data_IF_122317257079
#
_entry.id   IF_122317257079
#
_cell.length_a   1.000
_cell.length_b   1.000
_cell.length_c   1.000
_cell.angle_alpha   90.00
_cell.angle_beta   90.00
_cell.angle_gamma   90.00
#
_symmetry.space_group_name_H-M   'P 1'
#
loop_
_entity.id
_entity.type
_entity.pdbx_description
1 polymer ?
#
# COMPACT_ATOMS: atom_id res chain seq x y z
N UNK A 1 2.81 -28.81 -3.65
CA UNK A 1 2.16 -27.48 -4.16
C UNK A 1 0.59 -27.05 -3.25
N UNK A 2 -0.50 -27.71 -2.83
CA UNK A 2 -1.46 -26.97 -2.10
C UNK A 2 -1.11 -26.48 -0.53
N UNK A 3 -0.17 -27.50 0.42
CA UNK A 3 0.39 -27.18 1.46
C UNK A 3 0.55 -26.00 1.50
N UNK A 4 1.71 -25.42 0.71
CA UNK A 4 3.03 -24.38 0.39
C UNK A 4 1.62 -23.29 -0.25
N UNK A 5 0.99 -23.34 -0.86
CA UNK A 5 -0.47 -22.55 -0.94
C UNK A 5 -0.95 -21.58 0.04
N UNK A 6 -1.55 -22.64 1.11
CA UNK A 6 -2.61 -22.17 1.66
C UNK A 6 -1.83 -21.41 2.75
N UNK A 7 -0.30 -21.72 3.09
CA UNK A 7 0.64 -20.72 4.01
C UNK A 7 -0.05 -19.38 3.86
N UNK A 8 0.30 -19.27 2.34
CA UNK A 8 -0.22 -17.67 2.06
C UNK A 8 -1.46 -17.49 1.99
N UNK A 9 -2.28 -18.01 2.32
CA UNK A 9 -3.56 -17.44 2.85
C UNK A 9 -3.91 -17.28 4.26
N UNK A 10 -3.21 -18.45 4.96
CA UNK A 10 -3.17 -18.21 6.60
C UNK A 10 -3.11 -16.63 6.86
N UNK A 11 -1.62 -15.98 6.15
CA UNK A 11 -0.43 -15.26 6.17
C UNK A 11 -1.49 -14.26 5.91
N UNK A 12 -2.05 -14.19 4.54
CA UNK A 12 -3.46 -12.96 4.19
C UNK A 12 -4.37 -12.50 5.45
N UNK A 13 -5.12 -13.91 5.61
CA UNK A 13 -5.69 -13.72 6.84
C UNK A 13 -5.74 -12.90 7.81
N UNK A 14 -4.21 -13.40 8.45
CA UNK A 14 -3.72 -12.27 9.98
C UNK A 14 -3.93 -11.21 9.57
N UNK A 15 -2.63 -11.16 8.49
CA UNK A 15 -2.45 -9.28 8.59
C UNK A 15 -3.71 -8.54 7.93
N UNK A 16 -4.80 -9.05 7.62
CA UNK A 16 -5.94 -8.28 7.38
C UNK A 16 -6.51 -8.63 8.45
N UNK A 17 -6.99 -9.39 9.63
CA UNK A 17 -7.46 -9.37 10.53
C UNK A 17 -6.65 -8.31 11.67
N UNK A 18 -5.08 -8.43 11.74
CA UNK A 18 -4.80 -7.26 11.88
C UNK A 18 -4.68 -5.86 11.79
N UNK A 19 -4.80 -5.48 10.38
CA UNK A 19 -5.28 -4.30 10.11
C UNK A 19 -6.84 -3.85 10.82
N UNK A 20 -7.83 -4.79 10.85
CA UNK A 20 -8.95 -4.42 11.39
C UNK A 20 -8.90 -4.26 12.62
N UNK A 21 -8.19 -5.02 13.24
CA UNK A 21 -8.11 -4.93 14.38
C UNK A 21 -7.07 -3.66 14.99
N UNK A 22 -6.01 -3.30 14.01
CA UNK A 22 -5.30 -2.18 14.34
C UNK A 22 -5.67 -1.01 14.28
N UNK A 23 -7.15 -0.90 13.15
CA UNK A 23 -7.71 0.34 12.84
C UNK A 23 -8.96 0.30 13.98
N UNK A 24 -9.02 -0.54 14.29
CA UNK A 24 -10.35 -0.50 15.91
C UNK A 24 -9.28 0.17 17.17
N UNK A 25 -8.16 -0.19 17.26
CA UNK A 25 -7.40 0.12 18.28
C UNK A 25 -7.10 1.38 18.22
N UNK A 26 -6.83 2.28 17.14
CA UNK A 26 -6.20 3.83 16.87
C UNK A 26 -7.42 4.34 17.54
N UNK A 27 -8.92 3.76 17.32
CA UNK A 27 -9.98 4.69 17.72
C UNK A 27 -10.03 5.08 19.24
N UNK A 28 -9.80 3.84 20.10
CA UNK A 28 -9.90 3.65 21.60
C UNK A 28 -8.70 3.67 22.35
N UNK A 29 -7.95 3.41 21.78
CA UNK A 29 -6.52 3.49 23.10
C UNK A 29 -5.59 4.99 22.62
N UNK A 30 -5.43 5.22 23.96
CA UNK A 30 -4.37 6.36 23.96
C UNK A 30 -5.24 8.09 23.06
N UNK A 31 -6.16 8.44 22.74
CA UNK A 31 -6.91 8.73 21.42
C UNK A 31 -6.59 10.03 23.08
N UNK A 32 -5.76 10.81 21.88
CA UNK A 32 -5.81 12.53 22.14
C UNK A 32 -5.85 13.53 21.53
N UNK A 33 -6.13 14.99 21.95
CA UNK A 33 -6.41 16.09 20.95
C UNK A 33 -5.04 16.68 20.75
N UNK A 34 -4.04 15.60 19.96
CA UNK A 34 -2.37 16.11 19.65
C UNK A 34 -2.31 16.75 18.35
N UNK A 35 -3.28 16.44 16.99
CA UNK A 35 -3.48 16.89 15.67
C UNK A 35 -3.80 18.37 15.44
N UNK A 36 -3.81 19.00 14.50
CA UNK A 36 -3.76 20.23 13.67
C UNK A 36 -4.61 20.54 14.28
N UNK A 37 -5.46 21.77 14.72
CA UNK A 37 -7.17 22.37 15.34
C UNK A 37 -7.45 21.67 16.15
N UNK A 38 -6.34 21.02 17.06
CA UNK A 38 -7.15 20.07 18.45
C UNK A 38 -7.85 18.64 18.01
N UNK A 39 -7.71 18.21 16.65
CA UNK A 39 -8.36 17.01 16.13
C UNK A 39 -7.34 15.88 16.71
N UNK A 40 -8.18 14.51 17.11
CA UNK A 40 -8.21 13.50 17.91
C UNK A 40 -7.09 12.51 17.02
N UNK A 41 -5.78 11.83 18.04
CA UNK A 41 -5.60 11.31 17.11
C UNK A 41 -5.26 9.89 18.14
N UNK A 42 -5.37 8.25 17.80
CA UNK A 42 -5.38 7.83 18.65
C UNK A 42 -3.86 6.92 18.79
N UNK A 43 -3.32 6.59 19.62
CA UNK A 43 -1.70 6.01 19.85
C UNK A 43 -0.99 7.18 20.29
N UNK A 44 -1.55 8.36 20.60
CA UNK A 44 -0.89 9.84 20.86
C UNK A 44 0.58 10.07 21.25
N UNK A 45 0.62 9.10 22.59
CA UNK A 45 2.14 9.30 23.32
C UNK A 45 2.67 8.97 22.11
N UNK A 46 2.54 7.12 21.17
CA UNK A 46 3.84 6.59 20.12
C UNK A 46 3.58 7.68 19.02
N UNK A 47 2.80 8.09 18.46
CA UNK A 47 2.63 8.97 17.94
C UNK A 47 3.39 10.36 17.91
N UNK A 48 3.11 11.05 18.61
CA UNK A 48 3.91 11.83 19.56
C UNK A 48 5.56 11.98 19.62
N UNK A 49 5.64 10.56 20.26
CA UNK A 49 7.07 10.22 20.71
C UNK A 49 7.60 10.34 19.22
N UNK A 50 7.18 9.22 18.22
CA UNK A 50 7.54 9.37 16.99
C UNK A 50 8.11 10.46 16.04
N UNK A 51 7.35 11.63 16.22
CA UNK A 51 6.87 12.84 15.65
C UNK A 51 8.04 13.69 16.07
N UNK A 52 8.27 13.86 17.25
CA UNK A 52 9.45 14.70 17.89
C UNK A 52 10.95 14.26 17.69
N UNK A 53 10.90 12.89 17.35
CA UNK A 53 12.47 12.33 16.95
C UNK A 53 12.59 12.44 15.07
N UNK A 54 11.59 12.35 14.73
CA UNK A 54 12.03 12.07 13.31
C UNK A 54 11.36 13.85 12.77
N UNK A 55 10.68 15.10 13.26
CA UNK A 55 10.37 16.24 13.10
C UNK A 55 9.20 16.32 11.89
N UNK A 56 9.05 16.98 10.84
CA UNK A 56 8.74 17.71 10.38
C UNK A 56 9.53 17.70 8.90
N UNK A 57 9.67 16.85 7.35
CA UNK A 57 10.47 17.63 6.32
C UNK A 57 9.54 17.48 5.67
N UNK A 58 9.29 18.60 4.73
CA UNK A 58 8.42 19.11 3.72
C UNK A 58 8.92 18.81 2.40
N UNK A 59 10.57 18.52 2.06
CA UNK A 59 11.06 18.00 0.80
C UNK A 59 11.42 16.86 0.68
N UNK A 60 11.19 15.99 1.94
CA UNK A 60 10.87 14.73 1.93
C UNK A 60 9.10 14.38 1.38
N UNK A 61 8.81 14.90 2.29
CA UNK A 61 7.12 14.74 1.60
C UNK A 61 7.12 15.05 0.43
N UNK A 62 7.20 16.19 0.08
CA UNK A 62 7.40 16.59 -1.74
C UNK A 62 7.91 15.55 -2.76
N UNK A 63 8.90 14.57 -2.60
CA UNK A 63 9.23 13.93 -3.11
C UNK A 63 8.97 12.54 -3.44
N UNK A 64 8.04 12.17 -1.87
CA UNK A 64 7.83 11.07 -2.03
C UNK A 64 6.52 10.83 -2.30
N UNK A 65 5.93 12.23 -2.05
CA UNK A 65 4.45 12.70 -3.05
C UNK A 65 4.60 12.43 -4.83
N UNK A 66 5.58 12.99 -5.32
CA UNK A 66 5.71 13.05 -6.88
C UNK A 66 5.72 11.13 -7.15
N UNK A 67 6.86 10.80 -6.26
CA UNK A 67 7.52 9.51 -6.45
C UNK A 67 6.20 8.41 -6.16
N UNK A 68 4.94 8.95 -5.35
CA UNK A 68 4.13 8.21 -5.07
C UNK A 68 2.82 8.00 -6.68
N UNK A 69 3.12 8.67 -7.36
CA UNK A 69 3.03 8.89 -9.00
C UNK A 69 3.92 7.06 -9.87
N UNK A 70 4.57 6.82 -8.98
CA UNK A 70 5.59 5.39 -10.27
C UNK A 70 4.19 4.36 -9.83
N UNK A 71 4.17 3.91 -8.29
CA UNK A 71 3.22 2.87 -8.66
C UNK A 71 2.08 3.09 -9.14
N UNK A 72 1.16 4.20 -9.51
CA UNK A 72 -0.10 4.62 -10.46
C UNK A 72 -0.09 4.30 -11.68
N UNK A 73 1.62 4.49 -12.31
CA UNK A 73 2.22 4.35 -13.71
C UNK A 73 2.46 2.36 -13.71
N UNK A 74 2.94 2.27 -12.39
CA UNK A 74 3.21 0.68 -12.96
C UNK A 74 1.47 0.13 -12.81
N UNK A 75 0.52 0.56 -12.47
CA UNK A 75 -0.79 0.14 -12.17
C UNK A 75 -1.72 0.16 -13.38
N UNK A 76 -1.67 1.59 -13.87
CA UNK A 76 -1.39 1.92 -15.34
C UNK A 76 -1.23 0.80 -16.59
N UNK A 77 0.10 1.04 -16.32
CA UNK A 77 0.47 -0.12 -17.48
C UNK A 77 0.01 -1.49 -17.75
N UNK A 78 0.00 -1.89 -16.14
CA UNK A 78 -0.81 -3.48 -16.42
C UNK A 78 -1.82 -3.31 -16.70
N UNK A 79 -2.85 -2.79 -16.68
CA UNK A 79 -4.32 -2.35 -17.32
C UNK A 79 -4.19 -1.67 -18.42
N UNK A 80 -3.51 -1.14 -19.29
CA UNK A 80 -2.94 -0.99 -20.63
C UNK A 80 -2.76 -2.47 -21.39
N UNK A 81 -1.66 -3.47 -20.59
CA UNK A 81 -1.58 -4.67 -20.93
C UNK A 81 -2.64 -5.67 -20.66
N UNK A 82 -3.65 -5.66 -19.86
CA UNK A 82 -4.64 -6.34 -19.69
C UNK A 82 -6.08 -6.00 -20.76
N UNK A 83 -6.48 -4.62 -21.10
CA UNK A 83 -6.80 -3.67 -22.54
C UNK A 83 -6.00 -5.16 -23.79
N UNK A 84 -4.70 -4.39 -23.97
CA UNK A 84 -4.12 -5.23 -25.45
C UNK A 84 -4.55 -7.13 -25.22
N UNK A 85 -4.22 -7.79 -24.52
CA UNK A 85 -4.71 -9.12 -24.44
C UNK A 85 -6.21 -8.94 -24.96
N UNK A 86 -7.07 -8.31 -24.42
CA UNK A 86 -8.56 -8.01 -24.11
C UNK A 86 -8.60 -7.98 -25.66
N UNK A 87 -8.80 -6.86 -25.77
CA UNK A 87 -8.87 -6.56 -27.70
C UNK A 87 -8.18 -8.02 -28.77
N UNK A 88 -7.06 -8.22 -28.22
CA UNK A 88 -6.09 -9.20 -29.58
C UNK A 88 -7.47 -10.54 -29.08
N UNK A 89 -7.61 -10.99 -28.05
CA UNK A 89 -8.12 -12.19 -27.79
C UNK A 89 -9.63 -12.28 -27.79
N UNK A 90 -10.69 -11.19 -27.97
CA UNK A 90 -11.62 -10.71 -27.92
C UNK A 90 -12.75 -11.40 -27.24
N UNK A 91 -11.87 -11.76 -25.86
CA UNK A 91 -12.75 -12.23 -24.69
C UNK A 91 -12.07 -12.04 -23.78
N UNK A 92 -12.42 -11.74 -22.72
CA UNK A 92 -12.22 -10.98 -21.29
C UNK A 92 -11.77 -12.57 -20.66
N UNK A 93 -12.04 -13.47 -20.54
CA UNK A 93 -12.33 -14.89 -20.25
C UNK A 93 -10.77 -15.21 -20.58
N UNK A 94 -10.11 -14.81 -21.86
CA UNK A 94 -8.87 -15.17 -21.99
C UNK A 94 -7.72 -14.35 -21.73
N UNK A 95 -7.92 -13.36 -21.30
CA UNK A 95 -6.89 -12.37 -20.48
C UNK A 95 -6.20 -13.66 -19.33
N UNK A 96 -4.54 -13.04 -19.38
CA UNK A 96 -3.98 -14.02 -18.32
C UNK A 96 -4.86 -13.86 -17.08
N UNK A 97 -4.81 -14.40 -16.32
CA UNK A 97 -5.62 -14.45 -15.24
C UNK A 97 -5.16 -13.85 -14.02
N UNK A 98 -3.76 -14.25 -14.18
CA UNK A 98 -2.56 -13.27 -13.33
C UNK A 98 -3.29 -11.61 -12.95
N UNK A 99 -3.16 -11.24 -14.65
CA UNK A 99 -3.79 -9.76 -15.07
C UNK A 99 -5.36 -9.31 -14.85
N UNK A 100 -6.08 -10.33 -14.55
CA UNK A 100 -7.20 -10.17 -13.98
C UNK A 100 -7.16 -9.96 -12.83
N UNK A 101 -6.87 -11.01 -12.05
CA UNK A 101 -6.30 -10.96 -10.62
C UNK A 101 -5.95 -9.77 -10.05
N UNK A 102 -4.86 -9.08 -10.62
CA UNK A 102 -4.30 -7.96 -10.67
C UNK A 102 -5.27 -6.45 -10.53
N UNK A 103 -5.77 -6.45 -11.58
CA UNK A 103 -6.79 -5.86 -11.80
C UNK A 103 -7.82 -5.81 -10.57
N UNK A 104 -8.33 -6.47 -9.92
CA UNK A 104 -9.88 -6.47 -8.87
C UNK A 104 -8.95 -6.34 -7.87
N UNK A 105 -7.75 -6.83 -8.19
CA UNK A 105 -6.76 -6.40 -6.86
C UNK A 105 -6.55 -4.96 -6.47
N UNK A 106 -6.08 -3.79 -7.29
CA UNK A 106 -5.66 -2.74 -7.49
C UNK A 106 -7.37 -1.60 -6.77
N UNK A 107 -8.29 -2.41 -7.83
CA UNK A 107 -9.80 -2.09 -7.60
C UNK A 107 -9.87 -1.86 -6.29
N UNK A 108 -9.51 -3.26 -5.41
CA UNK A 108 -10.09 -3.53 -4.03
C UNK A 108 -9.41 -2.46 -2.99
N UNK A 109 -7.44 -2.00 -3.40
CA UNK A 109 -7.22 -1.35 -3.17
C UNK A 109 -7.47 0.21 -3.09
N UNK A 110 -8.02 0.73 -4.26
CA UNK A 110 -8.61 2.01 -4.40
C UNK A 110 -9.89 2.00 -3.68
N UNK A 111 -10.44 0.87 -3.41
CA UNK A 111 -11.90 1.36 -2.82
C UNK A 111 -11.29 1.08 -0.80
N UNK A 112 -10.87 0.69 -0.38
CA UNK A 112 -10.23 1.18 0.73
C UNK A 112 -9.60 2.50 0.98
N UNK A 113 -9.03 2.99 -0.48
CA UNK A 113 -8.15 3.95 0.22
C UNK A 113 -9.67 5.53 0.15
N UNK A 114 -10.32 4.76 -0.81
CA UNK A 114 -11.42 6.08 -0.37
C UNK A 114 -12.81 5.89 0.08
N UNK A 115 -12.86 4.64 0.36
CA UNK A 115 -13.30 4.41 2.37
C UNK A 115 -13.17 5.27 3.12
N UNK A 116 -11.33 5.35 3.34
CA UNK A 116 -10.86 5.66 4.67
C UNK A 116 -10.74 7.15 3.88
N UNK A 117 -11.04 7.67 3.09
CA UNK A 117 -11.52 9.24 2.89
C UNK A 117 -12.25 9.60 3.27
N UNK A 118 -13.42 8.85 3.31
CA UNK A 118 -14.52 9.56 4.09
C UNK A 118 -14.80 9.04 5.46
N UNK A 119 -14.20 7.92 6.10
CA UNK A 119 -14.30 7.31 7.42
C UNK A 119 -13.07 7.79 8.08
N UNK A 120 -12.60 8.96 8.61
CA UNK A 120 -11.41 9.76 8.91
C UNK A 120 -11.14 9.36 9.82
N UNK A 121 -10.14 8.31 10.23
CA UNK A 121 -9.58 7.89 11.59
C UNK A 121 -8.95 8.78 12.48
N UNK A 122 -7.71 9.19 11.65
CA UNK A 122 -6.54 10.27 12.06
C UNK A 122 -6.64 11.37 10.86
N UNK A 123 -6.22 12.59 11.39
CA UNK A 123 -6.42 13.90 10.22
C UNK A 123 -4.27 13.70 10.54
N UNK A 124 -3.81 14.43 9.31
CA UNK A 124 -2.11 14.39 9.38
C UNK A 124 -1.28 15.36 10.75
N UNK A 125 -0.51 15.01 10.93
CA UNK A 125 0.09 15.55 12.10
C UNK A 125 0.13 17.34 11.55
N UNK A 126 0.14 17.32 9.97
CA UNK A 126 0.52 18.91 9.82
C UNK A 126 -0.67 19.40 9.09
N UNK A 127 -1.10 20.19 8.97
CA UNK A 127 -1.83 21.01 7.57
C UNK A 127 -1.33 21.18 6.33
N UNK A 128 -1.89 20.42 5.28
CA UNK A 128 -1.29 20.50 3.90
C UNK A 128 -2.12 21.79 3.06
N UNK A 129 -1.49 22.40 3.12
CA UNK A 129 -2.01 23.72 2.17
C UNK A 129 -3.15 24.44 2.89
N UNK A 130 -2.94 24.47 4.40
CA UNK A 130 -3.61 25.38 5.18
C UNK A 130 -5.12 24.17 5.64
N UNK A 131 -4.77 23.28 5.05
CA UNK A 131 -6.37 22.05 5.47
C UNK A 131 -5.84 20.94 5.72
N UNK A 132 -7.55 20.86 6.87
CA UNK A 132 -6.90 19.50 7.31
C UNK A 132 -6.96 18.05 6.50
N UNK A 133 -5.82 16.98 6.08
CA UNK A 133 -6.64 15.94 5.29
C UNK A 133 -6.26 14.75 5.74
N UNK A 134 -6.85 14.27 5.71
CA UNK A 134 -7.17 12.17 6.27
C UNK A 134 -6.08 11.56 6.19
N UNK A 135 -5.20 11.05 7.21
CA UNK A 135 -4.00 10.66 6.95
C UNK A 135 -4.09 8.76 7.18
N UNK A 136 -5.01 8.16 7.72
CA UNK A 136 -4.81 7.04 7.96
C UNK A 136 -5.72 6.43 7.05
N UNK A 137 -5.28 5.24 6.61
CA UNK A 137 -4.21 4.74 6.41
C UNK A 137 -3.34 5.40 5.61
N UNK A 138 -1.94 5.63 5.74
CA UNK A 138 -1.08 6.03 4.33
C UNK A 138 -0.99 5.72 3.16
N UNK A 139 -2.37 6.19 2.31
CA UNK A 139 -2.35 6.13 0.88
C UNK A 139 -1.25 5.33 0.18
N UNK A 140 -0.09 6.71 0.07
CA UNK A 140 1.59 5.89 -0.52
C UNK A 140 2.11 5.02 -0.10
N UNK A 141 2.03 5.11 1.18
CA UNK A 141 2.38 3.63 2.02
C UNK A 141 1.90 2.27 1.05
N UNK A 142 0.35 2.30 1.58
CA UNK A 142 -0.51 1.33 0.64
C UNK A 142 -0.49 0.94 -0.86
N UNK A 143 -0.13 2.50 -1.56
CA UNK A 143 -0.35 1.94 -2.85
C UNK A 143 1.02 1.32 -3.48
N UNK A 144 2.38 2.16 -2.91
CA UNK A 144 3.60 1.70 -2.70
C UNK A 144 3.62 0.00 -2.86
N UNK A 145 2.75 -0.38 -1.68
CA UNK A 145 3.35 -1.66 -0.81
C UNK A 145 2.41 -2.52 -1.68
N UNK A 146 1.32 -2.02 -2.47
CA UNK A 146 0.53 -2.93 -3.13
C UNK A 146 0.36 -3.41 -4.84
N UNK A 147 1.46 -1.94 -4.84
CA UNK A 147 1.75 -2.37 -6.48
C UNK A 147 2.71 -2.91 -6.83
N UNK A 148 4.05 -2.22 -6.21
CA UNK A 148 5.42 -2.67 -6.71
C UNK A 148 6.10 -4.00 -6.26
N UNK A 149 5.22 -4.81 -5.23
CA UNK A 149 5.52 -6.62 -4.97
C UNK A 149 5.20 -7.39 -5.85
N UNK A 150 3.66 -6.74 -6.50
CA UNK A 150 2.83 -7.36 -7.75
C UNK A 150 3.53 -6.97 -9.11
N UNK A 151 4.24 -5.90 -9.12
CA UNK A 151 5.21 -5.79 -9.92
C UNK A 151 6.34 -6.34 -10.61
N UNK A 152 6.93 -6.96 -8.79
CA UNK A 152 8.31 -7.99 -9.01
C UNK A 152 7.44 -8.78 -9.77
N UNK A 153 6.02 -9.83 -9.11
CA UNK A 153 5.74 -10.57 -9.69
C UNK A 153 5.27 -11.23 -11.04
N UNK A 154 4.65 -10.49 -11.13
CA UNK A 154 4.55 -10.05 -12.75
C UNK A 154 5.65 -9.89 -13.59
N UNK A 155 6.85 -8.91 -13.16
CA UNK A 155 8.26 -8.95 -14.16
C UNK A 155 8.58 -10.83 -14.10
N UNK A 156 8.53 -11.43 -13.16
CA UNK A 156 9.18 -12.29 -12.74
C UNK A 156 8.73 -13.40 -13.63
N UNK A 157 7.30 -13.64 -13.75
CA UNK A 157 6.64 -13.94 -14.91
C UNK A 157 6.85 -14.04 -16.70
N UNK A 158 7.08 -12.85 -16.83
CA UNK A 158 7.18 -12.29 -18.26
C UNK A 158 8.77 -11.91 -18.50
N UNK A 159 9.51 -11.75 -17.53
CA UNK A 159 11.32 -11.44 -18.42
C UNK A 159 11.66 -12.82 -18.42
N UNK A 160 12.30 -13.26 -19.37
CA UNK A 160 13.03 -14.98 -19.41
C UNK A 160 14.52 -14.37 -18.76
N UNK A 161 14.72 -13.59 -18.80
CA UNK A 161 16.47 -12.92 -18.76
C UNK A 161 16.41 -12.97 -16.93
N UNK A 162 17.09 -13.68 -16.56
CA UNK A 162 17.90 -14.05 -14.60
C UNK A 162 18.18 -12.64 -14.69
N UNK A 163 18.92 -12.13 -14.85
CA UNK A 163 19.98 -11.13 -14.55
C UNK A 163 19.09 -9.72 -14.67
N UNK A 164 18.23 -9.65 -15.38
CA UNK A 164 17.34 -8.40 -15.88
C UNK A 164 16.51 -8.45 -14.76
N UNK A 165 15.84 -9.70 -14.37
CA UNK A 165 14.52 -9.62 -12.92
C UNK A 165 15.49 -9.42 -11.75
N UNK A 166 16.69 -10.18 -11.77
CA UNK A 166 17.01 -9.56 -10.33
C UNK A 166 17.31 -7.94 -10.00
N UNK A 167 17.95 -7.51 -11.34
CA UNK A 167 17.96 -6.05 -11.01
C UNK A 167 16.44 -5.08 -10.83
N UNK A 168 15.64 -5.67 -11.74
CA UNK A 168 14.69 -4.87 -11.14
C UNK A 168 13.79 -5.17 -10.17
N UNK A 169 14.22 -6.68 -9.26
CA UNK A 169 13.76 -6.78 -8.43
C UNK A 169 14.36 -6.21 -6.96
N UNK A 170 15.88 -6.01 -7.39
CA UNK A 170 16.55 -5.43 -6.22
C UNK A 170 16.00 -4.06 -5.91
N UNK A 171 15.60 -2.96 -7.53
CA UNK A 171 15.61 -1.41 -7.80
C UNK A 171 14.00 -1.34 -7.39
N UNK A 172 13.21 -2.05 -7.53
CA UNK A 172 12.20 -1.89 -6.53
C UNK A 172 11.42 -2.00 -5.48
N UNK A 173 12.46 -3.06 -5.03
CA UNK A 173 12.90 -3.17 -3.31
C UNK A 173 13.37 -2.31 -2.66
N UNK A 174 14.12 -1.40 -3.40
CA UNK A 174 14.94 -0.33 -3.02
C UNK A 174 13.85 0.97 -3.27
N UNK A 175 13.27 1.08 -3.93
CA UNK A 175 12.25 2.32 -3.91
C UNK A 175 11.45 1.99 -2.89
N UNK A 176 10.79 0.85 -2.85
CA UNK A 176 9.57 0.44 -1.81
C UNK A 176 9.91 1.15 -0.38
N UNK A 177 11.32 0.69 0.18
CA UNK A 177 11.88 0.93 1.28
C UNK A 177 12.09 2.43 1.47
N UNK A 178 12.65 3.40 0.74
CA UNK A 178 12.76 4.58 0.22
C UNK A 178 11.54 5.21 0.68
N UNK A 179 10.26 4.77 -0.38
CA UNK A 179 8.62 5.26 -0.38
C UNK A 179 8.37 5.40 1.10
N UNK A 180 8.35 4.29 1.76
CA UNK A 180 7.58 3.87 3.30
C UNK A 180 8.78 4.49 4.56
N UNK A 181 9.80 4.46 4.29
CA UNK A 181 10.53 5.28 5.08
C UNK A 181 10.41 6.66 4.82
N UNK A 182 10.64 6.78 3.87
CA UNK A 182 10.32 8.60 3.48
C UNK A 182 9.21 9.44 3.70
N UNK A 183 8.04 8.63 3.64
CA UNK A 183 7.01 9.07 4.13
C UNK A 183 7.06 8.63 5.62
N UNK A 184 7.96 7.99 6.48
CA UNK A 184 7.87 8.00 7.65
C UNK A 184 8.52 8.70 8.68
N UNK A 185 9.69 9.20 7.79
CA UNK A 185 10.21 10.23 8.63
C UNK A 185 9.88 11.73 7.81
N UNK A 186 8.89 11.79 7.19
CA UNK A 186 8.42 12.86 6.08
C UNK A 186 8.07 13.92 7.35
N UNK A 187 7.06 13.15 8.64
CA UNK A 187 6.49 13.94 9.80
C UNK A 187 5.03 14.17 9.06
N UNK A 188 4.64 13.79 7.60
CA UNK A 188 3.35 13.96 7.90
C UNK A 188 2.51 13.09 7.86
N UNK A 189 2.73 11.77 8.06
CA UNK A 189 1.81 11.01 8.62
C UNK A 189 2.51 10.46 10.00
N UNK A 190 1.42 10.00 10.93
CA UNK A 190 2.06 9.43 11.88
C UNK A 190 2.14 7.70 11.87
N UNK A 191 3.23 7.11 13.15
CA UNK A 191 3.28 6.19 12.78
C UNK A 191 2.20 5.02 12.68
N UNK A 192 1.32 5.35 13.26
CA UNK A 192 0.18 4.24 13.46
C UNK A 192 -0.85 4.41 11.79
N UNK A 193 -0.55 5.62 11.04
CA UNK A 193 -1.12 5.51 9.63
C UNK A 193 -0.14 4.65 8.61
N UNK A 194 1.44 4.52 8.84
CA UNK A 194 1.98 3.66 8.28
C UNK A 194 2.00 2.40 8.20
N UNK A 195 1.75 1.90 9.72
CA UNK A 195 1.75 0.47 10.32
C UNK A 195 0.46 0.24 9.71
N UNK A 196 -0.89 0.36 9.76
CA UNK A 196 -2.41 0.31 8.95
C UNK A 196 -1.53 0.00 7.85
N UNK A 197 -1.25 1.01 6.67
CA UNK A 197 -1.20 0.94 5.08
C UNK A 197 -0.11 -0.24 4.77
N UNK A 198 1.12 -0.66 5.89
CA UNK A 198 1.38 -2.01 5.88
C UNK A 198 0.70 -3.22 6.11
N UNK A 199 0.22 -3.53 7.55
CA UNK A 199 -0.65 -4.35 7.14
C UNK A 199 -1.43 -4.92 6.10
N UNK A 200 -2.41 -3.50 6.09
CA UNK A 200 -3.32 -3.75 4.95
C UNK A 200 -2.82 -4.62 3.27
N UNK A 201 -1.71 -3.66 3.26
CA UNK A 201 -0.94 -4.10 1.66
C UNK A 201 -0.29 -5.68 1.76
N UNK A 202 0.48 -5.90 3.12
CA UNK A 202 0.86 -7.14 2.86
C UNK A 202 -0.09 -8.24 3.06
N UNK A 203 -1.25 -8.10 3.89
CA UNK A 203 -2.33 -8.85 3.45
C UNK A 203 -2.67 -9.30 2.14
N UNK A 204 -3.12 -8.15 1.80
CA UNK A 204 -3.55 -8.15 0.08
C UNK A 204 -2.79 -8.54 -0.74
N UNK A 205 -1.01 -8.25 -0.27
CA UNK A 205 -0.65 -9.00 -1.65
C UNK A 205 -0.54 -10.44 -1.38
N UNK A 206 -0.33 -11.04 -0.25
CA UNK A 206 -0.03 -12.54 0.27
C UNK A 206 -1.25 -13.21 -0.23
N UNK A 207 -2.63 -12.47 -0.36
CA UNK A 207 -3.75 -13.11 -1.38
C UNK A 207 -3.43 -13.30 -2.55
N UNK A 208 -3.34 -12.10 -3.21
CA UNK A 208 -3.01 -12.33 -4.72
C UNK A 208 -2.09 -13.17 -4.76
N UNK A 209 -0.31 -13.48 -4.14
CA UNK A 209 0.34 -14.36 -4.18
C UNK A 209 -0.43 -15.81 -4.29
N UNK A 210 -1.19 -16.08 -3.10
CA UNK A 210 -2.17 -17.63 -2.84
C UNK A 210 -2.73 -17.66 -4.40
N UNK A 211 -3.46 -16.95 -4.81
CA UNK A 211 -4.30 -16.98 -6.18
C UNK A 211 -3.54 -16.77 -7.19
N UNK A 212 -2.56 -16.85 -7.56
CA UNK A 212 -1.75 -16.85 -8.62
C UNK A 212 -1.04 -17.96 -8.31
N UNK A 213 -0.68 -18.58 -7.22
CA UNK A 213 -0.08 -20.15 -7.10
C UNK A 213 -1.12 -20.88 -7.49
N UNK A 214 -2.30 -20.66 -7.61
CA UNK A 214 -3.54 -21.49 -7.51
C UNK A 214 -3.85 -21.97 -9.48
N UNK A 215 -3.92 -20.62 -10.25
CA UNK A 215 -4.00 -20.41 -11.25
C UNK A 215 -2.79 -21.50 -12.63
N UNK A 216 -1.81 -21.75 -11.48
CA UNK A 216 -0.21 -21.95 -12.03
C UNK A 216 -0.65 -23.54 -11.83
#
# INVERSE_FOLDING_TARGET
MKKASRKFLYLSLIFLTAFILWTKLITIIDVKAIGPKGSSVGFATINSCFLEITGVNMHIYTITDWLGLVPIIFAFGFGILGLLQWIKRRNILKVDGSILTLGVFYIATMAVYILFEYLVINYRPVLINGYLEASYPSSTTMLTLCVMPTAIMQFNERIKCKTLRFFIAITITLFIVFMVLGRLISGVHWLSDIIGGTLFSTGLVMLYYYINLIWQ
#
